data_IF_769355652016
#
_entry.id   IF_769355652016
#
_cell.length_a   1.000
_cell.length_b   1.000
_cell.length_c   1.000
_cell.angle_alpha   90.00
_cell.angle_beta   90.00
_cell.angle_gamma   90.00
#
_symmetry.space_group_name_H-M   'P 1'
#
loop_
_entity.id
_entity.type
_entity.pdbx_description
1 polymer ?
#
# COMPACT_ATOMS: atom_id res chain seq x y z
N UNK A 1 13.10 24.24 9.96
CA UNK A 1 13.94 23.14 10.07
C UNK A 1 13.60 22.06 10.05
N UNK A 2 12.05 21.78 10.80
CA UNK A 2 11.42 20.65 11.21
C UNK A 2 11.20 19.96 9.70
N UNK A 3 10.12 20.95 8.77
CA UNK A 3 9.42 20.28 7.94
C UNK A 3 10.44 19.88 6.57
N UNK A 4 12.04 20.51 6.38
CA UNK A 4 12.98 20.13 5.69
C UNK A 4 13.50 19.07 6.13
N UNK A 5 13.53 18.53 7.21
CA UNK A 5 14.04 17.47 8.18
C UNK A 5 12.87 16.17 7.54
N UNK A 6 12.09 16.76 7.88
CA UNK A 6 11.02 15.28 7.20
C UNK A 6 10.57 15.28 5.83
N UNK A 7 10.59 16.22 5.36
CA UNK A 7 10.81 15.98 3.32
C UNK A 7 12.15 15.27 3.12
N UNK A 8 13.05 15.44 3.75
CA UNK A 8 13.98 14.82 3.42
C UNK A 8 14.14 12.98 3.84
N UNK A 9 13.43 12.82 4.66
CA UNK A 9 12.86 11.50 5.00
C UNK A 9 11.88 10.86 3.71
N UNK A 10 11.49 11.15 3.33
CA UNK A 10 10.55 11.12 2.07
C UNK A 10 11.56 10.49 0.81
N UNK A 11 12.80 11.43 0.68
CA UNK A 11 13.39 11.12 -0.46
C UNK A 11 13.90 10.38 -0.20
N UNK A 12 14.53 8.92 0.47
CA UNK A 12 14.31 8.21 0.56
C UNK A 12 13.67 6.82 0.47
N UNK A 13 12.22 7.01 0.36
CA UNK A 13 11.39 6.43 0.13
C UNK A 13 11.48 6.52 -1.84
N UNK A 14 11.19 7.70 -2.10
CA UNK A 14 10.99 8.15 -3.39
C UNK A 14 12.36 7.87 -4.31
N UNK A 15 13.93 7.96 -4.00
CA UNK A 15 14.90 7.28 -4.87
C UNK A 15 14.77 6.21 -5.54
N UNK A 16 14.76 6.19 -6.61
CA UNK A 16 15.16 5.34 -7.22
C UNK A 16 16.49 4.96 -6.93
N UNK A 17 17.07 3.56 -6.75
CA UNK A 17 17.91 2.68 -6.73
C UNK A 17 18.53 1.89 -7.33
N UNK A 18 19.85 2.05 -7.87
CA UNK A 18 20.08 1.05 -9.70
C UNK A 18 19.84 -0.52 -8.74
N UNK A 19 19.15 -1.04 -8.23
CA UNK A 19 19.09 -2.43 -7.83
C UNK A 19 18.08 -2.79 -8.75
N UNK A 20 18.28 -4.56 -8.64
CA UNK A 20 17.95 -5.20 -9.14
C UNK A 20 16.02 -5.04 -8.67
N UNK A 21 15.14 -5.07 -9.99
CA UNK A 21 13.63 -4.97 -9.73
C UNK A 21 13.35 -6.31 -9.45
N UNK A 22 12.80 -6.45 -8.22
CA UNK A 22 12.28 -7.46 -7.64
C UNK A 22 10.66 -7.32 -7.82
N UNK A 23 10.37 -5.84 -8.20
CA UNK A 23 8.92 -5.70 -7.59
C UNK A 23 7.81 -5.71 -8.74
N UNK A 24 6.36 -5.73 -8.25
CA UNK A 24 5.79 -5.35 -9.79
C UNK A 24 5.15 -3.99 -9.70
N UNK A 25 4.88 -3.96 -10.59
CA UNK A 25 4.26 -2.39 -10.86
C UNK A 25 2.92 -1.98 -9.91
N UNK A 26 2.35 -2.77 -9.30
CA UNK A 26 1.20 -2.47 -8.69
C UNK A 26 1.75 -2.97 -7.10
N UNK A 27 2.88 -3.66 -6.80
CA UNK A 27 3.85 -3.50 -5.35
C UNK A 27 4.45 -2.10 -5.47
N UNK A 28 5.01 -1.30 -6.72
CA UNK A 28 5.13 -0.44 -6.12
C UNK A 28 3.96 0.79 -5.71
N UNK A 29 2.90 0.76 -6.52
CA UNK A 29 2.04 1.71 -6.41
C UNK A 29 1.17 1.53 -4.94
N UNK A 30 1.09 0.34 -3.85
CA UNK A 30 1.30 0.39 -2.63
C UNK A 30 2.33 1.54 -1.68
N UNK A 31 3.76 1.09 -1.66
CA UNK A 31 4.62 1.52 -0.71
C UNK A 31 5.28 2.29 -1.53
N UNK A 32 5.28 3.21 -2.82
CA UNK A 32 5.83 4.00 -3.17
C UNK A 32 5.39 5.36 -3.74
N UNK A 33 3.99 4.47 -4.13
CA UNK A 33 3.47 5.74 -4.19
C UNK A 33 2.00 6.50 -3.42
N UNK A 34 1.22 4.68 -2.70
CA UNK A 34 0.30 5.26 -1.92
C UNK A 34 0.81 5.88 -0.44
N UNK A 35 1.88 4.74 0.14
CA UNK A 35 2.68 5.24 1.58
C UNK A 35 2.82 6.99 1.34
N UNK A 36 3.94 6.59 0.50
CA UNK A 36 4.89 8.82 0.58
C UNK A 36 3.54 9.59 0.09
N UNK A 37 2.47 9.03 -0.47
CA UNK A 37 1.35 10.16 -0.69
C UNK A 37 0.90 10.36 0.63
N UNK A 38 0.15 9.20 1.40
CA UNK A 38 -0.20 9.49 2.90
C UNK A 38 0.74 9.70 4.17
N UNK A 39 2.04 9.50 3.78
CA UNK A 39 2.78 10.54 4.66
C UNK A 39 3.25 12.05 4.20
N UNK A 40 3.03 12.49 3.20
CA UNK A 40 2.82 14.08 2.28
C UNK A 40 1.76 14.30 2.98
N UNK A 41 0.32 13.80 3.08
CA UNK A 41 -0.80 14.23 3.84
C UNK A 41 -0.80 14.48 5.19
N UNK A 42 0.02 13.29 6.15
CA UNK A 42 0.10 13.32 7.16
C UNK A 42 1.06 14.52 7.72
N UNK A 43 2.34 14.82 6.99
CA UNK A 43 3.19 16.68 7.21
C UNK A 43 1.83 17.37 6.59
N UNK A 44 1.44 17.11 5.67
CA UNK A 44 0.34 18.91 5.40
C UNK A 44 -0.64 18.93 6.74
N UNK A 45 -1.12 18.18 6.95
CA UNK A 45 -2.40 17.98 8.14
C UNK A 45 -1.28 18.48 9.65
N UNK A 46 -0.30 18.19 10.22
CA UNK A 46 0.66 18.58 11.10
C UNK A 46 1.06 19.81 11.03
N UNK A 47 1.67 20.46 9.63
CA UNK A 47 2.60 21.39 9.72
C UNK A 47 1.52 22.79 9.68
N UNK A 48 0.02 22.32 9.08
CA UNK A 48 -1.24 23.22 9.49
C UNK A 48 -1.63 23.30 10.89
N UNK A 49 -1.38 22.29 11.71
CA UNK A 49 -1.63 22.05 13.33
C UNK A 49 -1.10 22.86 14.29
N UNK A 50 0.20 23.03 13.78
CA UNK A 50 1.44 23.39 13.92
C UNK A 50 1.74 24.92 14.22
N UNK A 51 1.90 25.53 12.87
CA UNK A 51 1.52 26.82 12.16
C UNK A 51 0.52 27.74 11.99
N UNK A 52 -0.80 26.90 11.91
CA UNK A 52 -2.26 27.86 11.89
C UNK A 52 -2.91 27.88 13.24
N UNK A 53 -4.38 27.95 13.30
CA UNK A 53 -5.14 28.20 14.40
C UNK A 53 -5.71 26.99 13.88
N UNK A 54 -6.19 26.14 14.65
CA UNK A 54 -6.28 24.78 14.13
C UNK A 54 -8.51 24.92 14.34
N UNK A 55 -8.47 25.44 15.42
CA UNK A 55 -9.75 26.08 15.54
C UNK A 55 -9.89 27.04 16.40
N UNK A 56 -11.02 28.27 15.74
CA UNK A 56 -11.20 29.87 16.76
C UNK A 56 -12.61 29.94 16.62
N UNK A 57 -12.94 30.51 18.05
CA UNK A 57 -14.47 29.92 18.80
C UNK A 57 -14.57 31.61 18.89
N UNK A 58 -15.98 31.81 18.69
CA UNK A 58 -16.10 33.31 18.83
C UNK A 58 -16.71 33.24 20.32
N UNK A 59 -16.07 34.49 20.66
CA UNK A 59 -16.84 34.24 22.37
C UNK A 59 -17.00 35.33 22.75
N UNK A 60 -17.03 37.12 22.20
CA UNK A 60 -16.92 38.11 22.25
C UNK A 60 -15.82 39.44 23.34
N UNK A 61 -15.86 40.25 23.35
CA UNK A 61 -14.84 40.67 23.91
C UNK A 61 -15.07 40.68 25.64
N UNK A 62 -15.03 39.74 25.99
CA UNK A 62 -14.74 39.72 27.47
C UNK A 62 -13.73 39.35 27.94
N UNK A 63 -13.00 40.02 29.34
CA UNK A 63 -11.81 40.35 29.37
C UNK A 63 -11.08 38.87 30.31
N UNK A 64 -12.04 37.93 31.02
CA UNK A 64 -12.10 36.93 31.71
C UNK A 64 -11.90 35.84 30.24
N UNK A 65 -12.11 35.84 29.50
CA UNK A 65 -12.31 35.18 28.39
C UNK A 65 -11.00 35.40 27.37
N UNK A 66 -9.97 34.89 27.03
CA UNK A 66 -8.81 35.36 26.34
C UNK A 66 -8.86 34.16 25.12
N UNK A 67 -8.73 34.63 24.07
CA UNK A 67 -8.86 33.84 22.97
C UNK A 67 -7.79 33.16 22.91
N UNK A 68 -6.95 32.98 23.00
CA UNK A 68 -5.56 31.48 23.38
C UNK A 68 -5.80 30.30 24.52
N UNK A 69 -6.70 30.61 25.62
CA UNK A 69 -7.47 29.77 26.31
C UNK A 69 -8.64 29.03 25.78
N UNK A 70 -9.64 29.86 25.55
CA UNK A 70 -10.82 28.94 24.88
C UNK A 70 -10.05 28.32 23.70
N UNK A 71 -9.85 28.87 22.89
CA UNK A 71 -9.18 27.96 21.48
C UNK A 71 -8.49 26.89 21.98
N UNK A 72 -7.35 26.39 23.01
CA UNK A 72 -7.07 25.50 23.28
C UNK A 72 -7.47 24.88 24.37
N UNK A 73 -8.24 25.31 25.27
CA UNK A 73 -9.36 24.00 26.18
C UNK A 73 -10.31 23.62 24.95
N UNK A 74 -10.96 24.15 23.68
CA UNK A 74 -12.01 23.53 22.73
C UNK A 74 -11.46 22.88 21.61
N UNK A 75 -9.90 22.90 21.49
CA UNK A 75 -9.23 22.19 20.87
C UNK A 75 -9.16 20.68 21.46
N UNK A 76 -8.80 20.82 22.74
CA UNK A 76 -8.51 19.59 23.63
C UNK A 76 -9.49 19.24 24.05
N UNK A 77 -10.54 19.72 24.44
CA UNK A 77 -12.00 19.05 24.86
C UNK A 77 -12.78 18.94 23.38
N UNK A 78 -13.79 18.18 23.17
CA UNK A 78 -14.61 17.70 22.41
C UNK A 78 -15.36 18.19 21.98
N UNK A 79 -15.26 18.78 20.60
CA UNK A 79 -16.57 19.69 20.17
C UNK A 79 -17.83 18.36 19.76
N UNK A 80 -18.93 19.33 19.44
CA UNK A 80 -20.03 18.55 19.05
C UNK A 80 -20.88 19.37 17.75
N UNK A 81 -21.85 18.66 17.25
CA UNK A 81 -22.99 18.79 16.44
C UNK A 81 -24.01 18.19 16.70
N UNK A 82 -25.42 18.98 16.61
CA UNK A 82 -26.45 18.69 16.88
C UNK A 82 -27.59 18.06 16.04
N UNK A 83 -27.59 17.24 15.51
CA UNK A 83 -28.18 16.02 14.61
C UNK A 83 -29.13 16.67 14.15
N UNK A 84 -29.98 17.30 14.58
CA UNK A 84 -31.53 17.52 14.34
C UNK A 84 -31.31 18.44 13.55
N UNK A 85 -30.45 19.81 13.86
CA UNK A 85 -30.15 20.91 13.30
C UNK A 85 -29.38 20.33 11.50
N UNK A 86 -29.13 19.56 11.26
CA UNK A 86 -28.71 19.12 10.29
C UNK A 86 -28.87 19.22 8.83
N UNK A 87 -30.23 18.97 9.04
CA UNK A 87 -30.89 18.81 7.61
C UNK A 87 -31.90 20.08 7.21
N UNK A 88 -31.79 20.76 8.39
CA UNK A 88 -32.95 22.38 8.13
C UNK A 88 -32.27 22.96 7.30
N UNK A 89 -32.89 23.69 6.23
CA UNK A 89 -32.18 25.01 5.97
C UNK A 89 -31.62 26.01 6.75
N UNK A 90 -30.64 26.56 6.42
CA UNK A 90 -29.96 27.05 6.77
C UNK A 90 -29.48 28.67 6.39
N UNK A 91 -29.09 29.78 6.72
CA UNK A 91 -28.82 31.22 5.86
C UNK A 91 -29.56 32.71 5.84
N UNK A 92 -29.24 33.50 5.29
CA UNK A 92 -30.24 34.15 5.21
C UNK A 92 -31.73 34.03 5.15
N UNK A 93 -32.38 34.66 6.60
CA UNK A 93 -34.07 34.49 6.36
C UNK A 93 -34.38 32.86 7.45
N UNK A 94 -33.47 32.24 7.42
CA UNK A 94 -33.65 31.14 8.78
C UNK A 94 -32.77 31.80 10.19
N UNK A 95 -33.87 30.63 10.71
CA UNK A 95 -32.79 30.82 12.60
C UNK A 95 -31.81 30.17 13.04
N UNK A 96 -31.23 29.50 11.90
CA UNK A 96 -30.06 28.89 11.29
C UNK A 96 -28.99 29.37 10.97
N UNK A 97 -28.05 29.73 11.33
CA UNK A 97 -26.54 29.67 10.73
C UNK A 97 -26.02 28.89 10.31
N UNK A 98 -26.10 27.73 10.73
CA UNK A 98 -25.07 27.05 10.41
C UNK A 98 -25.43 25.15 10.18
N UNK A 99 -24.93 24.34 9.62
CA UNK A 99 -25.63 22.81 9.72
C UNK A 99 -25.43 22.36 11.38
N UNK A 100 -26.15 21.87 11.73
CA UNK A 100 -25.58 21.27 13.10
C UNK A 100 -25.41 21.96 14.25
N UNK A 101 -25.76 23.56 14.06
CA UNK A 101 -25.49 24.57 15.12
C UNK A 101 -26.28 25.41 15.63
N UNK A 102 -26.99 24.65 16.63
CA UNK A 102 -28.38 25.62 17.26
C UNK A 102 -28.31 25.94 18.72
N UNK A 103 -29.65 26.45 19.16
CA UNK A 103 -29.49 26.45 20.97
C UNK A 103 -29.77 24.77 21.29
N UNK A 104 -29.11 24.37 21.91
CA UNK A 104 -28.78 23.03 22.51
C UNK A 104 -30.05 22.72 24.38
N UNK A 105 -30.62 21.57 24.49
CA UNK A 105 -31.66 21.42 25.45
C UNK A 105 -30.50 20.67 26.44
N UNK A 106 -30.70 20.15 27.16
CA UNK A 106 -30.03 18.65 27.98
C UNK A 106 -30.27 17.61 27.38
N UNK A 107 -31.60 17.35 26.77
CA UNK A 107 -32.10 16.14 26.29
C UNK A 107 -31.60 15.65 24.50
N UNK A 108 -31.04 16.65 24.44
CA UNK A 108 -30.91 16.76 22.99
C UNK A 108 -29.33 15.69 22.65
N UNK A 109 -29.90 14.89 21.71
CA UNK A 109 -28.63 13.75 21.17
C UNK A 109 -27.56 14.51 20.20
N UNK A 110 -26.36 14.41 20.97
CA UNK A 110 -24.75 15.23 20.43
C UNK A 110 -24.04 14.32 19.98
N UNK A 111 -23.21 14.68 18.38
CA UNK A 111 -22.52 14.19 17.85
C UNK A 111 -21.04 14.69 18.21
N UNK A 112 -20.41 14.39 19.01
CA UNK A 112 -19.05 14.32 19.54
C UNK A 112 -17.91 14.34 18.20
N UNK A 113 -17.38 15.12 18.19
CA UNK A 113 -16.14 15.36 16.79
C UNK A 113 -14.48 15.38 18.04
N UNK A 114 -14.03 14.21 18.18
CA UNK A 114 -12.63 14.40 18.22
C UNK A 114 -11.25 13.81 17.29
N UNK A 115 -11.93 12.98 16.23
CA UNK A 115 -11.05 12.62 15.38
C UNK A 115 -10.01 13.46 14.81
N UNK A 116 -10.33 14.42 14.81
CA UNK A 116 -9.13 15.46 14.12
C UNK A 116 -8.05 15.84 14.84
N UNK A 117 -7.94 15.71 16.39
CA UNK A 117 -6.49 15.19 16.88
C UNK A 117 -5.80 14.00 16.29
N UNK A 118 -6.60 12.96 16.16
CA UNK A 118 -6.10 11.61 15.43
C UNK A 118 -5.58 11.41 13.91
N UNK A 119 -5.70 12.76 13.44
CA UNK A 119 -5.87 12.49 11.98
C UNK A 119 -4.40 11.85 11.59
N UNK A 120 -3.30 13.11 12.14
CA UNK A 120 -1.78 12.58 11.52
C UNK A 120 -1.59 11.81 11.93
N UNK A 121 -1.81 11.15 13.00
CA UNK A 121 -1.25 9.43 13.81
C UNK A 121 -1.90 8.31 12.88
N UNK A 122 -3.20 8.50 12.36
CA UNK A 122 -3.99 7.58 11.40
C UNK A 122 -2.97 7.47 10.16
N UNK A 123 -3.26 8.52 9.53
CA UNK A 123 -2.39 9.03 8.53
C UNK A 123 -0.79 8.72 8.46
N UNK A 124 -0.31 8.91 9.30
CA UNK A 124 1.09 8.18 9.37
C UNK A 124 1.08 6.81 9.57
N UNK A 125 0.32 6.10 10.38
CA UNK A 125 0.04 4.64 10.68
C UNK A 125 -0.68 3.63 9.35
N UNK A 126 -0.52 4.38 8.49
CA UNK A 126 -1.65 3.70 7.44
C UNK A 126 -0.48 3.71 6.31
N UNK A 127 0.31 5.47 6.03
CA UNK A 127 1.34 5.12 5.00
C UNK A 127 2.65 4.35 5.99
N UNK A 128 2.64 3.41 7.38
CA UNK A 128 3.52 2.56 7.59
C UNK A 128 3.22 1.00 7.10
N UNK A 129 1.34 0.87 7.35
CA UNK A 129 0.89 -0.19 6.54
C UNK A 129 0.92 -0.72 4.88
N UNK A 130 0.85 0.46 4.43
CA UNK A 130 0.97 0.20 3.09
C UNK A 130 2.56 -0.02 2.92
N UNK A 131 3.52 0.29 3.37
CA UNK A 131 5.27 0.10 3.19
C UNK A 131 5.30 -1.60 3.49
N UNK A 132 4.30 -1.91 4.70
CA UNK A 132 4.95 -3.22 5.54
C UNK A 132 5.38 -4.15 4.44
N UNK A 133 4.30 -4.49 3.20
CA UNK A 133 4.46 -5.83 2.30
C UNK A 133 5.18 -5.77 1.97
N UNK A 134 6.10 -4.69 1.63
CA UNK A 134 7.26 -4.45 0.53
C UNK A 134 8.48 -4.81 1.83
N UNK A 135 8.75 -3.92 2.78
CA UNK A 135 9.25 -3.88 3.63
C UNK A 135 9.49 -5.66 3.82
N UNK A 136 8.56 -6.49 3.85
CA UNK A 136 8.52 -7.93 4.35
C UNK A 136 9.31 -8.73 2.80
N UNK A 137 8.78 -8.42 1.97
CA UNK A 137 9.15 -8.87 0.95
C UNK A 137 10.74 -8.85 0.90
N UNK A 138 11.45 -7.55 1.07
CA UNK A 138 12.77 -7.19 0.28
C UNK A 138 13.40 -8.09 1.87
N UNK A 139 12.84 -8.07 3.13
CA UNK A 139 13.79 -9.27 3.76
C UNK A 139 13.46 -10.48 3.53
N UNK A 140 12.83 -11.14 3.14
CA UNK A 140 12.37 -11.95 2.27
C UNK A 140 13.64 -12.45 1.37
N UNK A 141 13.73 -11.51 0.48
CA UNK A 141 14.21 -11.68 -1.00
C UNK A 141 16.17 -11.97 -0.32
N UNK A 142 16.02 -11.32 0.60
CA UNK A 142 17.59 -11.51 0.99
C UNK A 142 18.54 -10.88 0.06
N UNK A 143 18.67 -10.08 -1.29
CA UNK A 143 19.10 -10.05 -2.45
C UNK A 143 19.30 -10.67 -2.95
N UNK A 144 18.80 -12.10 -3.36
CA UNK A 144 19.12 -13.19 -3.60
C UNK A 144 19.13 -13.06 -5.59
N UNK A 145 17.72 -12.08 -5.85
CA UNK A 145 18.26 -12.03 -7.54
C UNK A 145 19.42 -10.69 -7.73
N UNK A 146 19.42 -9.72 -6.96
CA UNK A 146 21.02 -9.08 -7.21
C UNK A 146 22.13 -9.69 -7.38
N UNK A 147 22.49 -10.53 -6.06
CA UNK A 147 23.28 -11.51 -6.43
C UNK A 147 23.47 -12.20 -7.86
N UNK A 148 22.40 -13.35 -8.17
CA UNK A 148 22.20 -13.65 -9.54
C UNK A 148 22.71 -13.43 -10.60
N UNK A 149 21.76 -11.65 -10.77
CA UNK A 149 22.20 -11.16 -11.76
C UNK A 149 23.49 -10.80 -12.19
N UNK A 150 24.11 -10.70 -11.02
CA UNK A 150 25.85 -10.82 -11.52
C UNK A 150 26.55 -9.62 -12.16
N UNK A 151 25.74 -8.62 -12.58
CA UNK A 151 26.15 -7.72 -13.42
C UNK A 151 25.42 -7.30 -15.21
N UNK A 152 24.89 -8.50 -14.84
CA UNK A 152 24.23 -8.85 -16.14
C UNK A 152 23.36 -8.30 -16.65
N UNK A 153 22.57 -6.99 -16.30
CA UNK A 153 22.04 -5.98 -16.12
C UNK A 153 22.96 -4.93 -17.15
N UNK A 154 24.01 -5.50 -16.92
CA UNK A 154 25.52 -3.91 -17.69
C UNK A 154 25.90 -4.48 -19.10
N UNK A 155 25.06 -3.30 -20.27
CA UNK A 155 24.81 -4.02 -21.60
C UNK A 155 26.60 -4.11 -22.24
N UNK A 156 27.57 -3.27 -21.87
CA UNK A 156 29.34 -2.93 -21.90
C UNK A 156 29.28 -4.25 -21.25
N UNK A 157 29.89 -5.34 -21.80
CA UNK A 157 30.79 -6.24 -21.17
C UNK A 157 31.47 -7.20 -22.17
N UNK A 158 32.98 -7.39 -21.91
CA UNK A 158 33.32 -8.41 -23.03
C UNK A 158 32.37 -9.85 -23.12
N UNK A 159 32.63 -10.53 -24.49
CA UNK A 159 32.19 -11.46 -24.82
C UNK A 159 32.35 -12.91 -23.69
N UNK A 160 33.66 -13.15 -23.29
CA UNK A 160 34.29 -13.78 -22.92
C UNK A 160 33.47 -14.16 -21.16
N UNK A 161 33.74 -12.64 -20.29
CA UNK A 161 32.77 -12.17 -18.92
C UNK A 161 31.36 -12.41 -19.34
N UNK A 162 30.71 -12.26 -20.31
CA UNK A 162 29.39 -12.24 -20.74
C UNK A 162 29.29 -14.08 -20.49
N UNK A 163 29.40 -14.57 -21.05
CA UNK A 163 29.75 -16.07 -21.49
C UNK A 163 29.69 -16.37 -20.11
N UNK A 164 31.17 -16.60 -19.40
CA UNK A 164 31.37 -17.05 -18.26
C UNK A 164 30.15 -16.61 -17.11
N UNK A 165 29.72 -15.88 -17.09
CA UNK A 165 28.52 -15.22 -16.04
C UNK A 165 27.85 -15.91 -16.42
N UNK A 166 27.08 -16.26 -17.56
CA UNK A 166 25.65 -16.97 -18.12
C UNK A 166 26.24 -18.52 -18.33
N UNK A 167 26.86 -18.96 -17.98
CA UNK A 167 27.64 -20.17 -17.64
C UNK A 167 27.01 -20.40 -16.39
N UNK A 168 27.45 -19.39 -15.36
CA UNK A 168 27.29 -19.95 -13.80
C UNK A 168 25.62 -19.68 -13.35
N UNK A 169 25.59 -18.81 -14.16
CA UNK A 169 23.84 -18.95 -13.69
C UNK A 169 22.75 -19.72 -14.41
N UNK A 170 23.19 -20.17 -15.83
CA UNK A 170 22.87 -21.64 -15.89
C UNK A 170 22.89 -22.36 -15.26
N UNK A 171 24.18 -22.85 -14.90
CA UNK A 171 24.48 -24.19 -13.95
C UNK A 171 24.03 -23.92 -11.96
N UNK A 172 23.72 -22.49 -12.05
CA UNK A 172 23.46 -22.51 -10.59
C UNK A 172 21.25 -22.54 -10.92
N UNK A 173 20.49 -22.30 -12.02
CA UNK A 173 19.38 -22.28 -11.72
C UNK A 173 18.89 -24.18 -12.23
N UNK A 174 19.68 -24.87 -13.25
CA UNK A 174 19.52 -26.02 -13.40
C UNK A 174 19.96 -26.90 -11.78
N UNK A 175 21.07 -26.63 -10.78
CA UNK A 175 21.12 -27.18 -10.08
C UNK A 175 19.87 -26.86 -8.82
N UNK A 176 19.10 -25.59 -8.90
CA UNK A 176 18.53 -25.32 -7.86
C UNK A 176 17.33 -25.57 -8.43
N UNK A 177 16.85 -26.07 -10.01
CA UNK A 177 15.58 -26.00 -9.90
C UNK A 177 14.29 -26.74 -8.57
N UNK A 178 13.51 -26.36 -8.91
CA UNK A 178 12.27 -27.17 -7.91
C UNK A 178 12.49 -26.42 -6.43
N UNK A 179 13.57 -25.59 -5.95
CA UNK A 179 13.78 -25.01 -4.84
C UNK A 179 13.03 -23.99 -4.65
N UNK A 180 12.88 -23.26 -5.94
CA UNK A 180 12.31 -21.68 -5.58
C UNK A 180 10.97 -21.61 -5.27
N UNK A 181 9.90 -22.89 -5.43
CA UNK A 181 8.49 -22.66 -4.70
C UNK A 181 8.23 -21.43 -4.05
N UNK A 182 8.96 -21.85 -3.22
CA UNK A 182 8.72 -21.29 -1.76
C UNK A 182 9.10 -19.65 -1.54
N UNK A 183 9.92 -18.99 -2.69
CA UNK A 183 10.38 -17.76 -3.05
C UNK A 183 9.11 -17.11 -3.93
N UNK A 184 8.53 -18.04 -4.73
CA UNK A 184 7.15 -17.58 -5.48
C UNK A 184 6.10 -17.14 -4.25
N UNK A 185 5.78 -17.74 -3.66
CA UNK A 185 4.70 -18.40 -2.55
C UNK A 185 4.74 -17.09 -1.66
N UNK A 186 5.87 -16.51 -1.55
CA UNK A 186 6.54 -15.43 -0.41
C UNK A 186 5.72 -14.06 -1.22
N UNK A 187 6.60 -13.98 -1.98
CA UNK A 187 5.89 -13.29 -3.49
C UNK A 187 4.53 -12.58 -3.26
N UNK A 188 3.76 -13.76 -3.63
CA UNK A 188 2.13 -13.85 -3.38
C UNK A 188 1.44 -13.07 -2.95
N UNK A 189 2.00 -14.26 -1.48
CA UNK A 189 1.36 -13.73 -0.08
C UNK A 189 1.68 -12.34 0.33
N UNK A 190 2.73 -11.18 -0.45
CA UNK A 190 2.85 -10.06 -0.19
C UNK A 190 2.15 -9.40 -0.76
N UNK A 191 1.94 -9.91 -2.21
CA UNK A 191 0.78 -9.09 -2.88
C UNK A 191 -0.46 -9.77 -2.13
N UNK A 192 -0.95 -10.99 -1.91
CA UNK A 192 -2.04 -10.73 -0.82
C UNK A 192 -2.39 -10.11 0.07
N UNK A 193 -1.28 -9.65 0.47
CA UNK A 193 -1.10 -8.89 2.10
C UNK A 193 -1.51 -7.04 1.60
N UNK A 194 -0.86 -6.63 0.34
CA UNK A 194 -1.23 -5.55 -0.17
C UNK A 194 -2.53 -5.50 -0.39
N UNK A 195 -3.31 -6.48 -0.88
CA UNK A 195 -4.96 -6.41 -1.34
C UNK A 195 -5.92 -6.07 0.42
N UNK A 196 -5.08 -7.15 1.27
CA UNK A 196 -6.37 -7.11 2.05
C UNK A 196 -5.55 -6.15 3.26
N UNK A 197 -4.12 -4.90 2.91
CA UNK A 197 -3.97 -4.12 3.54
C UNK A 197 -5.09 -2.84 3.04
N UNK A 198 -5.06 -2.91 1.77
CA UNK A 198 -5.85 -1.53 1.05
C UNK A 198 -7.39 -2.25 1.58
N UNK A 199 -8.40 -3.21 2.11
CA UNK A 199 -9.22 -3.37 2.21
C UNK A 199 -9.44 -3.14 3.51
N UNK A 200 -8.27 -3.38 4.69
CA UNK A 200 -8.29 -3.11 6.25
C UNK A 200 -8.32 -1.75 6.02
N UNK A 201 -8.33 -1.07 5.03
CA UNK A 201 -7.49 0.69 5.27
C UNK A 201 -8.92 1.23 5.31
N UNK A 202 -9.48 0.56 4.11
CA UNK A 202 -11.00 1.31 4.06
C UNK A 202 -11.98 0.83 4.89
N UNK A 203 -12.19 -0.28 5.53
CA UNK A 203 -12.97 -0.39 7.04
C UNK A 203 -12.32 -0.04 7.95
N UNK A 204 -11.05 0.61 8.23
CA UNK A 204 -10.14 1.13 9.86
C UNK A 204 -10.96 2.75 9.07
N UNK A 205 -11.00 3.13 8.12
CA UNK A 205 -11.33 4.83 7.99
C UNK A 205 -13.00 4.96 8.41
N UNK A 206 -13.21 3.66 7.73
CA UNK A 206 -15.03 3.28 8.10
C UNK A 206 -15.48 3.64 9.45
N UNK A 207 -14.56 2.60 10.38
CA UNK A 207 -14.85 2.48 11.75
C UNK A 207 -14.59 3.63 12.32
N UNK A 208 -13.04 4.44 12.23
CA UNK A 208 -13.06 6.01 12.70
C UNK A 208 -13.65 6.68 11.98
N UNK A 209 -14.19 7.20 11.12
CA UNK A 209 -15.16 8.37 10.71
C UNK A 209 -16.85 8.46 10.69
N UNK A 210 -17.09 7.28 11.80
CA UNK A 210 -18.47 6.96 12.71
C UNK A 210 -19.24 5.99 11.33
N UNK A 211 -18.81 5.36 10.58
CA UNK A 211 -19.25 4.27 9.81
C UNK A 211 -20.00 4.95 8.55
N UNK A 212 -19.38 6.09 7.76
CA UNK A 212 -20.13 6.80 6.60
C UNK A 212 -19.08 6.75 5.66
N UNK A 213 -17.66 5.98 5.61
CA UNK A 213 -16.71 6.07 5.14
C UNK A 213 -16.75 5.35 3.41
N UNK A 214 -17.79 4.15 4.03
CA UNK A 214 -17.58 3.33 3.04
C UNK A 214 -18.47 3.68 1.46
N UNK A 215 -19.76 5.09 1.66
CA UNK A 215 -20.74 5.83 0.46
C UNK A 215 -19.93 6.73 1.02
N UNK A 216 -19.11 7.12 1.63
CA UNK A 216 -18.60 9.14 1.31
C UNK A 216 -18.16 9.31 -0.06
N UNK A 217 -17.53 8.80 -1.06
CA UNK A 217 -17.63 8.93 -2.47
C UNK A 217 -18.51 8.84 -3.18
N UNK A 218 -19.15 8.21 -2.99
CA UNK A 218 -20.57 8.10 -3.94
C UNK A 218 -21.33 8.72 -3.67
N UNK A 219 -21.53 9.51 -2.19
CA UNK A 219 -22.83 10.50 -1.74
C UNK A 219 -21.97 11.46 -2.15
N UNK A 220 -20.61 11.70 -2.47
CA UNK A 220 -20.07 13.10 -2.56
C UNK A 220 -20.30 13.35 -4.18
N UNK A 221 -20.26 12.02 -5.41
CA UNK A 221 -20.76 12.30 -6.78
C UNK A 221 -22.34 12.42 -6.75
N UNK A 222 -23.03 12.20 -5.81
CA UNK A 222 -24.51 11.90 -5.79
C UNK A 222 -24.59 13.62 -5.72
N UNK A 223 -24.10 14.07 -4.31
CA UNK A 223 -24.16 15.34 -4.28
C UNK A 223 -23.87 16.37 -5.06
N UNK A 224 -22.89 16.23 -5.83
CA UNK A 224 -22.16 17.39 -6.87
C UNK A 224 -23.38 16.95 -8.04
N UNK A 225 -24.21 15.95 -8.27
CA UNK A 225 -25.22 15.94 -9.42
C UNK A 225 -27.00 16.66 -9.07
N UNK A 226 -27.19 16.71 -8.22
CA UNK A 226 -28.54 17.31 -7.51
C UNK A 226 -28.80 19.04 -7.81
N UNK A 227 -29.44 19.55 -7.13
CA UNK A 227 -29.91 21.16 -6.78
C UNK A 227 -29.60 21.68 -5.63
N UNK A 228 -28.68 22.67 -5.89
CA UNK A 228 -27.95 23.76 -4.87
C UNK A 228 -29.14 23.70 -3.57
N UNK A 229 -30.31 23.84 -3.75
CA UNK A 229 -31.20 24.52 -2.60
C UNK A 229 -31.56 23.38 -1.75
N UNK A 230 -31.34 21.90 -2.00
CA UNK A 230 -32.11 20.95 -1.09
C UNK A 230 -31.00 19.92 -0.40
N UNK A 231 -29.61 20.47 -0.44
CA UNK A 231 -28.86 19.35 -0.54
C UNK A 231 -28.17 19.85 1.23
N UNK A 232 -27.76 18.62 1.79
CA UNK A 232 -27.08 18.50 2.99
C UNK A 232 -25.53 17.93 2.30
N UNK A 233 -24.87 18.43 2.67
CA UNK A 233 -23.36 18.14 2.24
C UNK A 233 -22.81 17.40 2.84
N UNK A 234 -22.37 16.40 1.94
CA UNK A 234 -22.14 14.72 2.94
C UNK A 234 -20.05 15.18 3.38
N UNK A 235 -20.07 16.10 3.16
CA UNK A 235 -18.66 16.55 3.92
C UNK A 235 -18.58 17.06 5.20
N UNK A 236 -19.91 18.15 5.58
CA UNK A 236 -20.20 18.74 6.49
C UNK A 236 -21.04 17.80 7.87
N UNK A 237 -21.23 16.78 6.93
CA UNK A 237 -22.12 15.74 8.27
C UNK A 237 -20.73 14.75 8.97
N UNK A 238 -19.52 14.49 8.12
CA UNK A 238 -18.69 13.79 8.28
C UNK A 238 -17.35 14.78 9.13
N UNK A 239 -17.08 15.84 8.59
CA UNK A 239 -15.94 16.34 8.53
C UNK A 239 -16.96 18.31 9.21
N UNK A 240 -17.02 18.23 10.04
CA UNK A 240 -18.02 19.97 10.16
C UNK A 240 -16.67 20.53 10.51
N UNK A 241 -17.16 22.10 9.74
CA UNK A 241 -15.89 22.94 9.51
C UNK A 241 -16.60 23.65 10.86
N UNK A 242 -17.98 23.96 11.17
CA UNK A 242 -18.43 24.69 12.40
C UNK A 242 -19.19 23.88 13.31
N UNK A 243 -18.56 24.09 15.06
CA UNK A 243 -19.17 22.91 15.83
C UNK A 243 -19.32 23.75 16.75
N UNK A 244 -19.85 23.43 17.77
CA UNK A 244 -20.63 23.87 19.73
C UNK A 244 -18.87 23.41 20.28
N UNK A 245 -18.75 24.02 21.42
CA UNK A 245 -18.24 23.62 22.55
C UNK A 245 -18.88 24.39 24.06
N UNK A 246 -18.70 23.45 24.45
CA UNK A 246 -19.15 23.95 26.05
C UNK A 246 -17.49 24.56 26.95
N UNK A 247 -17.61 25.93 26.75
CA UNK A 247 -16.42 26.30 28.03
C UNK A 247 -16.84 26.24 28.94
N UNK A 248 -16.41 25.44 30.19
CA UNK A 248 -16.73 25.54 31.69
C UNK A 248 -15.97 26.04 32.66
N UNK A 249 -15.74 27.31 33.23
CA UNK A 249 -15.21 28.45 33.94
C UNK A 249 -15.98 28.02 35.27
N UNK A 250 -15.37 29.23 36.28
CA UNK A 250 -15.57 29.35 38.01
C UNK A 250 -15.81 30.68 37.89
N UNK A 251 -17.38 31.05 38.01
CA UNK A 251 -17.36 32.40 38.45
C UNK A 251 -17.11 33.16 39.65
N UNK A 252 -16.95 34.31 40.21
CA UNK A 252 -16.79 34.84 41.50
C UNK A 252 -17.37 34.33 42.53
N UNK A 253 -18.22 33.76 42.55
CA UNK A 253 -18.79 32.86 43.53
C UNK A 253 -18.62 31.40 43.80
N UNK A 254 -17.41 31.36 43.25
CA UNK A 254 -16.72 29.75 42.81
C UNK A 254 -17.92 28.75 41.86
N UNK A 255 -19.21 29.30 41.69
CA UNK A 255 -20.16 28.67 40.54
C UNK A 255 -19.43 28.52 39.38
N UNK A 256 -19.75 26.75 38.65
CA UNK A 256 -19.40 26.69 37.57
C UNK A 256 -20.50 27.56 36.44
N UNK A 257 -20.27 28.31 35.80
CA UNK A 257 -19.85 28.82 34.59
C UNK A 257 -19.79 28.34 32.90
N UNK A 258 -21.01 27.89 32.05
CA UNK A 258 -20.65 27.26 30.81
C UNK A 258 -21.01 28.28 30.24
N UNK A 259 -20.12 28.59 29.10
CA UNK A 259 -20.02 29.29 27.93
C UNK A 259 -20.18 28.64 26.63
N UNK A 260 -21.58 28.76 26.12
CA UNK A 260 -22.28 28.07 25.25
C UNK A 260 -21.13 28.31 23.36
N UNK A 261 -20.33 28.03 22.76
CA UNK A 261 -19.63 28.97 21.95
C UNK A 261 -19.90 28.36 20.62
N UNK A 262 -19.09 29.01 19.58
CA UNK A 262 -19.18 28.57 18.20
C UNK A 262 -17.98 28.29 17.63
N UNK A 263 -17.35 27.17 17.51
CA UNK A 263 -15.86 27.35 16.62
C UNK A 263 -16.08 26.87 15.25
N UNK A 264 -15.35 27.76 14.68
CA UNK A 264 -14.54 27.37 12.94
C UNK A 264 -13.41 26.60 13.37
N UNK A 265 -13.48 25.15 13.02
CA UNK A 265 -12.75 24.27 12.47
C UNK A 265 -11.49 24.28 10.98
N UNK A 266 -10.99 25.15 11.72
CA UNK A 266 -10.05 25.26 9.50
C UNK A 266 -9.41 24.07 9.32
N UNK A 267 -8.92 22.79 10.29
CA UNK A 267 -8.23 22.10 10.47
C UNK A 267 -8.97 20.61 8.93
N UNK A 268 -10.56 20.74 9.37
CA UNK A 268 -11.85 20.19 8.92
C UNK A 268 -11.91 20.39 7.39
N UNK A 269 -11.43 21.89 7.02
CA UNK A 269 -11.50 22.09 4.87
C UNK A 269 -10.16 21.07 4.66
N UNK A 270 -9.00 20.55 4.85
CA UNK A 270 -8.07 19.79 4.39
C UNK A 270 -8.39 18.53 4.57
N UNK A 271 -9.11 17.99 5.66
CA UNK A 271 -9.52 16.91 5.87
C UNK A 271 -9.91 16.28 4.85
N UNK A 272 -11.27 17.65 4.49
CA UNK A 272 -12.71 16.62 3.97
C UNK A 272 -12.08 15.93 2.39
N UNK A 273 -11.04 17.03 1.67
CA UNK A 273 -10.67 16.95 0.55
C UNK A 273 -9.54 15.83 0.77
N UNK A 274 -8.97 15.98 1.75
CA UNK A 274 -8.06 14.39 1.64
C UNK A 274 -8.59 13.04 1.72
N UNK A 275 -9.48 13.11 2.90
CA UNK A 275 -11.02 11.96 2.51
C UNK A 275 -11.55 11.57 1.48
N UNK A 276 -11.84 12.60 0.80
CA UNK A 276 -12.26 12.82 -0.44
C UNK A 276 -11.81 11.44 -1.55
N UNK A 277 -10.36 12.17 -1.80
CA UNK A 277 -9.08 11.75 -2.52
C UNK A 277 -8.77 10.29 -1.88
N UNK A 278 -8.49 10.48 -0.86
CA UNK A 278 -8.01 8.75 -0.56
C UNK A 278 -8.96 7.39 -0.59
N UNK A 279 -10.60 8.12 -0.49
CA UNK A 279 -11.71 7.10 -0.78
C UNK A 279 -11.22 6.67 -2.32
N UNK A 280 -11.25 7.27 -3.12
CA UNK A 280 -11.51 6.84 -4.58
C UNK A 280 -10.03 5.94 -4.94
N UNK A 281 -9.13 7.04 -4.50
CA UNK A 281 -7.59 6.21 -4.24
C UNK A 281 -7.55 5.10 -3.92
N UNK A 282 -8.49 4.73 -2.32
CA UNK A 282 -7.95 3.27 -1.89
C UNK A 282 -9.73 2.10 -3.30
N UNK A 283 -10.30 2.48 -3.41
CA UNK A 283 -11.44 1.86 -4.58
C UNK A 283 -10.25 1.47 -5.68
N UNK A 284 -10.21 2.39 -6.53
CA UNK A 284 -8.96 1.96 -7.83
C UNK A 284 -7.69 1.29 -6.93
N UNK A 285 -7.17 1.32 -6.07
CA UNK A 285 -5.57 0.40 -5.70
C UNK A 285 -6.44 -0.84 -5.24
N UNK A 286 -7.48 -1.33 -4.72
CA UNK A 286 -8.35 -2.36 -4.35
C UNK A 286 -8.54 -3.49 -5.69
N UNK A 287 -9.00 -2.37 -7.15
CA UNK A 287 -9.32 -3.00 -7.83
C UNK A 287 -8.44 -3.27 -8.67
N UNK A 288 -7.44 -2.25 -8.97
CA UNK A 288 -5.95 -2.45 -9.46
C UNK A 288 -5.36 -4.14 -9.01
N UNK A 289 -5.14 -4.03 -7.75
CA UNK A 289 -4.59 -4.95 -6.90
C UNK A 289 -5.31 -6.50 -7.40
N UNK A 290 -6.69 -6.35 -7.17
CA UNK A 290 -7.55 -7.42 -7.75
C UNK A 290 -7.38 -8.22 -8.69
N UNK A 291 -7.42 -7.16 -9.48
CA UNK A 291 -6.83 -7.39 -11.19
C UNK A 291 -5.56 -8.26 -11.21
N UNK A 292 -4.55 -7.72 -10.40
CA UNK A 292 -2.76 -8.29 -10.38
C UNK A 292 -2.76 -9.52 -10.02
N UNK A 293 -3.75 -9.68 -8.65
CA UNK A 293 -3.86 -10.76 -8.14
C UNK A 293 -4.35 -12.23 -9.10
N UNK A 294 -6.02 -11.91 -9.67
CA UNK A 294 -6.16 -12.77 -10.72
C UNK A 294 -5.55 -13.18 -11.68
N UNK A 295 -4.47 -11.97 -12.66
CA UNK A 295 -3.69 -12.32 -13.01
C UNK A 295 -2.56 -13.14 -12.61
N UNK A 296 -2.11 -13.20 -11.79
CA UNK A 296 -1.04 -13.94 -11.08
C UNK A 296 -1.39 -15.38 -10.92
N UNK A 297 -2.84 -15.33 -10.49
CA UNK A 297 -3.80 -16.89 -10.02
C UNK A 297 -3.71 -17.47 -11.33
N UNK A 298 -4.12 -16.99 -12.42
CA UNK A 298 -3.79 -17.72 -14.03
C UNK A 298 -2.53 -17.99 -14.39
N UNK A 299 -2.11 -16.86 -13.85
CA UNK A 299 0.03 -17.58 -14.62
C UNK A 299 0.35 -18.79 -13.72
N UNK A 300 -0.09 -18.84 -12.16
CA UNK A 300 0.54 -19.73 -11.62
C UNK A 300 -0.66 -21.13 -12.25
N UNK A 301 -1.75 -21.36 -12.18
CA UNK A 301 -2.42 -22.13 -12.38
C UNK A 301 -2.34 -22.85 -14.06
N UNK A 302 -1.71 -21.59 -14.80
CA UNK A 302 -2.26 -22.02 -16.59
C UNK A 302 -0.38 -22.10 -17.35
N UNK A 303 -0.04 -23.10 -17.19
CA UNK A 303 1.31 -23.67 -17.65
C UNK A 303 1.70 -22.95 -19.05
N UNK A 304 0.39 -22.72 -20.16
CA UNK A 304 0.85 -22.28 -21.18
C UNK A 304 1.06 -20.36 -21.35
N UNK A 305 0.29 -20.20 -20.66
CA UNK A 305 0.42 -18.64 -20.21
C UNK A 305 1.90 -18.44 -19.61
N UNK A 306 2.39 -19.36 -18.91
CA UNK A 306 3.90 -18.88 -18.59
C UNK A 306 4.90 -19.15 -19.50
N UNK A 307 4.58 -20.50 -20.53
CA UNK A 307 5.51 -20.34 -21.72
C UNK A 307 5.57 -19.06 -22.48
N UNK A 308 3.81 -18.53 -23.04
CA UNK A 308 3.95 -17.80 -23.89
C UNK A 308 4.66 -16.34 -23.39
N UNK A 309 4.72 -15.92 -21.97
CA UNK A 309 4.99 -15.44 -21.30
C UNK A 309 6.82 -15.20 -21.68
N UNK A 310 7.48 -16.07 -20.92
CA UNK A 310 9.00 -16.36 -20.93
C UNK A 310 9.12 -16.29 -22.71
N UNK A 311 8.40 -16.24 -23.97
CA UNK A 311 8.52 -16.35 -25.08
C UNK A 311 8.68 -15.39 -25.83
N UNK A 312 7.75 -14.21 -25.00
CA UNK A 312 7.97 -13.05 -25.63
C UNK A 312 9.08 -12.14 -24.76
N UNK A 313 9.60 -12.66 -23.93
CA UNK A 313 10.35 -11.67 -23.21
C UNK A 313 12.02 -12.64 -23.97
N UNK A 314 11.78 -13.53 -24.14
CA UNK A 314 13.30 -14.43 -24.30
C UNK A 314 13.50 -14.09 -26.22
N UNK A 315 12.49 -13.83 -26.87
CA UNK A 315 12.43 -13.54 -28.68
C UNK A 315 12.93 -15.05 -28.94
N UNK A 316 13.24 -15.82 -28.71
CA UNK A 316 13.70 -17.12 -28.87
C UNK A 316 13.85 -17.62 -30.38
N UNK A 317 14.64 -17.54 -30.66
CA UNK A 317 14.85 -17.61 -32.83
C UNK A 317 14.97 -19.30 -32.48
N UNK A 318 14.25 -19.93 -31.45
CA UNK A 318 13.91 -21.56 -31.73
C UNK A 318 12.62 -21.56 -30.41
N UNK A 319 11.48 -22.33 -30.94
CA UNK A 319 10.35 -22.70 -30.19
C UNK A 319 10.52 -24.03 -29.85
N UNK A 320 11.46 -24.84 -30.02
CA UNK A 320 11.67 -26.10 -29.48
C UNK A 320 12.09 -26.16 -28.14
N UNK A 321 13.32 -25.34 -27.44
CA UNK A 321 13.60 -25.44 -26.28
C UNK A 321 13.28 -24.76 -25.69
N UNK A 322 11.94 -24.02 -25.53
CA UNK A 322 11.34 -23.26 -24.67
C UNK A 322 9.76 -24.24 -23.97
N UNK A 323 9.45 -25.45 -24.98
CA UNK A 323 8.73 -25.87 -24.49
C UNK A 323 9.00 -27.50 -23.58
N UNK A 324 10.52 -27.65 -23.76
CA UNK A 324 11.42 -28.88 -22.82
C UNK A 324 10.89 -27.32 -21.20
N UNK A 325 12.31 -26.15 -21.38
CA UNK A 325 12.16 -25.61 -20.38
C UNK A 325 10.08 -25.47 -19.44
N UNK A 326 9.06 -25.26 -20.35
CA UNK A 326 7.91 -25.29 -19.52
C UNK A 326 7.52 -26.46 -19.50
N UNK A 327 7.63 -27.52 -19.58
CA UNK A 327 7.23 -28.99 -19.32
C UNK A 327 8.11 -29.09 -17.95
N UNK A 328 9.44 -28.23 -18.03
CA UNK A 328 10.68 -29.00 -16.68
C UNK A 328 10.00 -28.29 -15.63
N UNK A 329 9.77 -27.15 -16.00
CA UNK A 329 10.03 -26.03 -14.79
C UNK A 329 8.33 -25.78 -13.78
N UNK A 330 8.68 -26.43 -12.84
CA UNK A 330 7.54 -25.43 -11.74
C UNK A 330 7.44 -24.10 -11.39
N UNK A 331 6.36 -23.37 -10.91
CA UNK A 331 6.16 -22.05 -11.02
C UNK A 331 7.22 -21.37 -10.31
N UNK A 332 8.17 -21.78 -9.28
CA UNK A 332 8.74 -21.08 -8.65
C UNK A 332 10.20 -20.61 -9.49
N UNK A 333 10.39 -21.44 -10.04
CA UNK A 333 11.14 -21.94 -11.69
C UNK A 333 11.02 -20.79 -12.29
N UNK A 334 9.87 -20.82 -13.02
CA UNK A 334 9.40 -19.66 -13.71
C UNK A 334 9.32 -18.74 -13.37
N UNK A 335 8.66 -18.24 -11.81
CA UNK A 335 9.01 -16.74 -11.40
C UNK A 335 10.23 -16.38 -11.27
N UNK A 336 11.17 -16.97 -11.01
CA UNK A 336 12.85 -16.45 -10.79
C UNK A 336 13.12 -16.27 -12.15
N UNK A 337 12.79 -16.78 -13.31
CA UNK A 337 13.45 -16.79 -14.70
C UNK A 337 12.83 -15.77 -15.02
N UNK A 338 11.12 -15.31 -15.06
CA UNK A 338 10.47 -14.39 -14.99
C UNK A 338 11.26 -12.87 -14.92
N UNK A 339 11.10 -12.71 -13.58
CA UNK A 339 12.31 -11.73 -13.03
C UNK A 339 13.60 -11.80 -12.64
N UNK A 340 14.53 -12.87 -13.28
CA UNK A 340 15.81 -12.46 -14.11
C UNK A 340 15.23 -12.11 -15.77
N UNK A 341 14.21 -12.07 -16.36
CA UNK A 341 14.04 -11.33 -17.34
C UNK A 341 13.88 -9.66 -17.52
N UNK A 342 13.43 -9.87 -16.67
CA UNK A 342 12.93 -8.19 -16.02
C UNK A 342 14.89 -7.68 -15.82
N UNK A 343 15.48 -8.05 -15.24
CA UNK A 343 16.82 -7.73 -14.45
C UNK A 343 18.49 -7.76 -15.03
N UNK A 344 17.99 -9.01 -16.73
CA UNK A 344 18.75 -9.43 -17.52
C UNK A 344 18.84 -8.76 -18.66
N UNK A 345 20.09 -7.98 -18.97
CA UNK A 345 19.90 -7.49 -20.25
C UNK A 345 19.44 -9.01 -21.48
N UNK A 346 18.39 -8.30 -22.78
CA UNK A 346 17.65 -9.15 -23.67
C UNK A 346 18.62 -10.24 -24.33
N UNK A 347 19.58 -10.13 -24.88
CA UNK A 347 20.66 -11.01 -25.34
C UNK A 347 21.31 -11.88 -24.44
N UNK A 348 21.66 -11.39 -23.36
CA UNK A 348 22.41 -12.05 -22.04
C UNK A 348 21.34 -13.08 -21.88
N UNK A 349 19.64 -12.78 -21.73
CA UNK A 349 18.76 -13.78 -21.62
C UNK A 349 18.45 -14.25 -22.31
N UNK A 350 18.36 -14.39 -23.65
CA UNK A 350 18.79 -14.98 -24.67
C UNK A 350 19.61 -16.43 -24.74
N UNK A 351 20.55 -15.65 -24.74
CA UNK A 351 21.68 -17.00 -24.49
C UNK A 351 21.83 -17.92 -23.23
N UNK A 352 20.96 -17.28 -21.91
CA UNK A 352 20.71 -17.99 -21.29
C UNK A 352 19.83 -18.92 -20.77
N UNK A 353 18.81 -18.60 -21.42
CA UNK A 353 17.46 -19.86 -21.99
C UNK A 353 17.78 -20.60 -22.72
N UNK A 354 18.91 -20.07 -24.25
CA UNK A 354 19.57 -21.57 -24.45
C UNK A 354 20.64 -22.58 -23.98
N UNK A 355 21.22 -22.04 -23.38
CA UNK A 355 22.48 -22.98 -22.20
C UNK A 355 21.41 -23.41 -21.51
N UNK A 356 20.44 -23.20 -20.86
CA UNK A 356 19.78 -23.59 -19.59
C UNK A 356 18.54 -25.02 -20.51
N UNK A 357 17.80 -24.52 -21.99
CA UNK A 357 17.18 -25.67 -22.55
C UNK A 357 18.23 -26.67 -23.17
N UNK A 358 19.93 -26.54 -23.25
CA UNK A 358 20.58 -27.50 -23.55
C UNK A 358 20.46 -28.45 -22.70
N UNK A 359 21.40 -28.02 -21.16
CA UNK A 359 21.26 -28.88 -20.07
C UNK A 359 20.16 -29.32 -19.66
N UNK A 360 18.79 -28.96 -19.65
CA UNK A 360 17.68 -29.69 -19.88
C UNK A 360 17.58 -30.92 -20.94
N UNK A 361 17.94 -31.34 -21.34
CA UNK A 361 17.72 -31.99 -23.00
C UNK A 361 18.48 -32.57 -22.69
N UNK A 362 19.73 -32.79 -22.20
CA UNK A 362 20.98 -33.79 -22.28
C UNK A 362 21.37 -34.36 -20.79
N UNK A 363 21.27 -33.54 -19.77
CA UNK A 363 21.26 -34.41 -18.61
C UNK A 363 20.08 -34.58 -17.60
N UNK A 364 20.03 -35.85 -17.06
CA UNK A 364 19.10 -36.08 -15.88
C UNK A 364 19.21 -35.32 -14.49
N UNK A 365 17.83 -34.99 -14.53
CA UNK A 365 17.38 -33.96 -13.25
C UNK A 365 17.73 -34.75 -12.18
N UNK A 366 19.01 -34.43 -11.53
CA UNK A 366 19.62 -35.12 -10.31
C UNK A 366 20.17 -36.76 -10.97
N UNK A 367 21.62 -36.20 -11.38
CA UNK A 367 22.94 -37.39 -11.11
C UNK A 367 22.96 -37.64 -9.87
N UNK A 368 23.24 -37.92 -9.28
CA UNK A 368 23.36 -38.01 -7.21
C UNK A 368 22.53 -38.86 -6.84
N UNK A 369 21.47 -38.88 -7.59
CA UNK A 369 20.24 -39.74 -6.93
C UNK A 369 20.35 -41.63 -7.27
N UNK A 370 20.90 -41.37 -9.17
CA UNK A 370 20.53 -42.42 -9.75
C UNK A 370 22.29 -42.99 -9.32
N UNK A 371 23.02 -42.45 -8.84
CA UNK A 371 24.09 -43.38 -8.84
C UNK A 371 24.26 -44.31 -7.85
N UNK A 372 23.75 -44.41 -6.97
CA UNK A 372 23.56 -45.38 -5.61
C UNK A 372 23.08 -46.47 -5.94
N UNK A 373 22.26 -46.63 -6.62
CA UNK A 373 21.26 -48.01 -6.94
C UNK A 373 21.93 -49.11 -8.27
N UNK A 374 22.37 -48.42 -9.03
CA UNK A 374 23.38 -48.89 -9.78
C UNK A 374 24.57 -50.29 -9.93
N UNK A 375 25.63 -49.63 -9.52
CA UNK A 375 26.82 -50.23 -9.07
C UNK A 375 26.91 -51.17 -8.65
N UNK A 376 25.99 -51.34 -7.17
CA UNK A 376 26.44 -52.02 -5.75
C UNK A 376 25.29 -53.72 -6.12
N UNK A 377 24.07 -53.76 -7.29
CA UNK A 377 23.60 -54.73 -7.58
C UNK A 377 24.41 -55.21 -8.76
N UNK A 378 24.64 -55.15 -9.23
CA UNK A 378 25.96 -55.50 -10.36
C UNK A 378 26.78 -56.50 -10.06
N UNK A 379 27.56 -55.87 -8.49
CA UNK A 379 29.21 -56.46 -8.47
C UNK A 379 28.38 -57.73 -6.90
N UNK A 380 27.27 -57.54 -6.58
CA UNK A 380 26.63 -58.66 -5.21
C UNK A 380 26.21 -59.76 -6.50
N UNK A 381 25.50 -59.43 -7.96
CA UNK A 381 25.57 -60.84 -8.27
C UNK A 381 26.71 -61.58 -9.23
N UNK A 382 27.49 -60.53 -9.18
CA UNK A 382 29.03 -61.51 -9.63
C UNK A 382 29.53 -62.04 -8.34
N UNK A 383 29.77 -61.46 -7.16
CA UNK A 383 30.56 -62.57 -5.98
C UNK A 383 29.45 -63.69 -5.67
N UNK A 384 28.07 -63.64 -5.84
CA UNK A 384 27.08 -64.35 -5.75
C UNK A 384 27.40 -66.06 -7.05
N UNK A 385 28.33 -65.65 -7.95
CA UNK A 385 28.13 -66.88 -9.18
C UNK A 385 29.43 -67.17 -9.26
N UNK A 386 30.44 -66.94 -8.22
CA UNK A 386 31.73 -67.34 -8.47
C UNK A 386 31.97 -68.30 -6.98
N UNK A 387 31.08 -68.43 -6.32
CA UNK A 387 30.86 -69.85 -4.99
C UNK A 387 29.65 -70.25 -5.36
N UNK A 388 29.25 -70.62 -6.62
CA UNK A 388 28.16 -71.66 -6.24
C UNK A 388 28.86 -73.17 -7.78
#
# INVERSE_FOLDING_TARGET
MVLVELLSGLRGIVKVKNCADIDSAVFKLHYRLTATMLFCFCMLVTANSLVGEPINCVHGDHPMLPDKVVNTYCWIHTTFTLPKYIHRGYGRGTTLVYPGVGPHLASDELVYHAYYQWVPFVLFLQGLMFYAPHWLWRTWEGGKLESIVMGLSIPVMSRDERHDKIYLLADYLYSSIHYHNFYAIKFFLCELLNLVNSVFNMWFLNKFLGGTFFTYGIDVLYFTETNQEERTDPMIVVFPRVTKCNFNMYGPSGTIETHDLMCVLALNIINEKIYVFLWFWFVILAGISTLALVYRLLVFCIPTIRSGLLQKRARLRYKNGLDIISKKLQVGDFFLLYLLSKNVELIAFSSLMEELSARLANKPLHPDLEVSTAPQIAERHRLMSEDA
#
